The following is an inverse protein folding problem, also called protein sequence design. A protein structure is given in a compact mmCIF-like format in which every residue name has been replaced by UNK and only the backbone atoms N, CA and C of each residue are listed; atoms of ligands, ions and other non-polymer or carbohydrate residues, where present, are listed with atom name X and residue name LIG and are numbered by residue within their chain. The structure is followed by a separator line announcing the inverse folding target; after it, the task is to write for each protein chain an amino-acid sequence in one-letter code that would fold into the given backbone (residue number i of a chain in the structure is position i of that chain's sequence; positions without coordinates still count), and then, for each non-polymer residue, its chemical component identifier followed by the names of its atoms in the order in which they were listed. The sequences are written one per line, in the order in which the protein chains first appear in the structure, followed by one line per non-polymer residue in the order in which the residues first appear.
data_IF_004148195570
#
_entry.id   IF_004148195570
#
_cell.length_a   1.000
_cell.length_b   1.000
_cell.length_c   1.000
_cell.angle_alpha   90.00
_cell.angle_beta   90.00
_cell.angle_gamma   90.00
#
_symmetry.space_group_name_H-M   'P 1'
#
loop_
_entity.id
_entity.type
_entity.pdbx_description
1 polymer ?
#
# COMPACT_ATOMS: atom_id res chain seq x y z
N UNK A 1 -19.40 -11.28 8.55
CA UNK A 1 -18.15 -11.80 8.56
C UNK A 1 -17.28 -10.97 10.00
N UNK A 2 -16.64 -11.38 10.37
CA UNK A 2 -15.50 -10.09 11.95
C UNK A 2 -14.32 -11.00 11.76
N UNK A 3 -13.32 -10.03 12.31
CA UNK A 3 -12.20 -9.80 11.64
C UNK A 3 -11.27 -10.10 13.38
N UNK A 4 -10.69 -10.93 13.18
CA UNK A 4 -9.35 -10.42 14.48
C UNK A 4 -8.44 -10.09 13.69
N UNK A 5 -7.35 -8.71 13.62
CA UNK A 5 -6.55 -9.06 12.69
C UNK A 5 -4.94 -9.99 13.39
N UNK A 6 -4.66 -10.49 12.67
CA UNK A 6 -3.17 -11.24 13.14
C UNK A 6 -4.30 -12.55 13.76
N UNK A 7 -5.19 -13.38 13.90
CA UNK A 7 -5.62 -13.74 14.71
C UNK A 7 -6.87 -14.71 14.26
N UNK A 8 -7.64 -14.45 14.05
CA UNK A 8 -8.67 -15.06 13.65
C UNK A 8 -9.86 -14.12 12.11
N UNK A 9 -10.38 -14.82 10.96
CA UNK A 9 -11.32 -14.65 10.43
C UNK A 9 -12.34 -15.67 10.39
N UNK A 10 -13.93 -14.67 11.29
CA UNK A 10 -14.86 -15.56 11.14
C UNK A 10 -15.87 -14.72 9.93
N UNK A 11 -16.59 -16.01 9.75
CA UNK A 11 -17.91 -15.59 8.56
C UNK A 11 -18.73 -16.66 9.00
N UNK A 12 -20.17 -16.36 8.35
CA UNK A 12 -21.28 -17.54 8.45
C UNK A 12 -21.23 -17.65 6.70
N UNK A 13 -21.09 -18.89 6.40
CA UNK A 13 -21.25 -19.83 5.14
C UNK A 13 -23.04 -19.63 5.13
N UNK A 14 -23.48 -19.30 3.60
CA UNK A 14 -24.71 -19.70 3.65
C UNK A 14 -24.87 -20.35 2.57
N UNK A 15 -25.28 -21.56 2.62
CA UNK A 15 -25.68 -22.86 1.52
C UNK A 15 -27.16 -22.76 1.06
N UNK A 16 -27.71 -21.32 0.70
CA UNK A 16 -28.94 -21.41 -0.11
C UNK A 16 -29.81 -22.22 1.18
N UNK A 17 -30.10 -23.17 0.72
CA UNK A 17 -31.38 -24.15 1.58
C UNK A 17 -30.92 -25.08 2.26
N UNK A 18 -29.63 -24.99 2.11
CA UNK A 18 -28.76 -25.96 3.34
C UNK A 18 -28.64 -25.04 5.14
N UNK A 19 -29.32 -24.13 5.16
CA UNK A 19 -28.82 -23.53 6.18
C UNK A 19 -26.95 -22.62 6.18
N UNK A 20 -27.14 -21.69 7.89
CA UNK A 20 -26.19 -20.82 7.93
C UNK A 20 -25.19 -21.97 8.15
N UNK A 21 -23.64 -22.15 8.09
CA UNK A 21 -22.87 -22.89 8.59
C UNK A 21 -21.61 -22.27 8.89
N UNK A 22 -21.27 -22.17 10.23
CA UNK A 22 -20.21 -21.00 11.03
C UNK A 22 -18.95 -21.86 10.30
N UNK A 23 -17.92 -20.25 10.09
CA UNK A 23 -16.81 -21.50 9.40
C UNK A 23 -16.11 -20.26 10.44
N UNK A 24 -14.93 -20.51 11.04
CA UNK A 24 -13.48 -20.09 11.74
C UNK A 24 -12.30 -20.44 10.75
N UNK A 25 -11.68 -19.23 10.24
CA UNK A 25 -9.87 -19.35 10.11
C UNK A 25 -9.60 -18.85 11.21
N UNK A 26 -8.50 -19.55 12.28
CA UNK A 26 -7.13 -19.60 12.62
C UNK A 26 -6.36 -19.15 12.55
N UNK A 27 -5.52 -18.29 12.80
CA UNK A 27 -4.09 -18.06 12.38
C UNK A 27 -3.03 -18.24 13.84
N UNK A 28 -2.06 -19.22 13.46
CA UNK A 28 -0.90 -19.29 14.37
C UNK A 28 0.22 -19.30 13.76
N UNK A 29 1.02 -19.11 14.67
CA UNK A 29 2.49 -19.32 14.26
C UNK A 29 3.32 -20.51 14.05
N UNK A 30 3.64 -20.70 12.88
CA UNK A 30 3.67 -22.27 12.86
C UNK A 30 5.18 -22.60 12.79
N UNK A 31 5.59 -23.87 13.61
CA UNK A 31 6.77 -24.06 14.70
C UNK A 31 7.84 -24.35 13.47
N UNK A 32 8.10 -24.15 11.94
CA UNK A 32 8.92 -23.95 11.54
C UNK A 32 9.31 -22.59 10.46
N UNK A 33 8.51 -21.59 11.39
CA UNK A 33 8.95 -20.14 10.93
C UNK A 33 7.55 -20.09 10.06
N UNK A 34 7.13 -19.12 9.96
CA UNK A 34 5.80 -18.84 8.64
C UNK A 34 4.09 -18.67 9.68
N UNK A 35 3.42 -18.62 9.15
CA UNK A 35 1.74 -18.62 9.37
C UNK A 35 1.35 -20.03 9.39
N UNK A 36 0.21 -20.74 10.23
CA UNK A 36 -0.04 -21.86 10.07
C UNK A 36 -1.71 -21.57 10.07
N UNK A 37 -2.19 -21.96 9.26
CA UNK A 37 -3.78 -21.78 9.06
C UNK A 37 -4.84 -22.68 9.18
N UNK A 38 -5.74 -22.73 10.55
CA UNK A 38 -6.66 -23.88 10.97
C UNK A 38 -8.13 -23.29 10.01
N UNK A 39 -8.31 -23.68 9.33
CA UNK A 39 -9.81 -24.01 8.93
C UNK A 39 -10.64 -24.68 9.24
N UNK A 40 -12.06 -24.16 10.11
CA UNK A 40 -12.31 -25.04 10.70
C UNK A 40 -14.44 -24.77 10.39
N UNK A 41 -15.10 -25.63 10.63
CA UNK A 41 -16.48 -25.72 10.18
C UNK A 41 -17.35 -26.08 11.27
N UNK A 42 -18.29 -25.68 11.63
CA UNK A 42 -19.30 -25.55 12.68
C UNK A 42 -20.45 -26.11 12.27
N UNK A 43 -21.03 -27.61 12.09
CA UNK A 43 -22.17 -27.77 11.24
C UNK A 43 -22.99 -27.95 12.69
N UNK A 44 -24.51 -27.12 13.15
CA UNK A 44 -25.41 -27.48 13.56
C UNK A 44 -26.46 -28.64 13.43
N UNK A 45 -26.13 -29.75 13.56
CA UNK A 45 -26.93 -31.03 13.62
C UNK A 45 -28.34 -30.89 14.29
N UNK A 46 -28.89 -30.50 15.82
CA UNK A 46 -29.35 -30.49 16.89
C UNK A 46 -29.62 -31.81 17.12
N UNK A 47 -31.33 -32.56 16.45
CA UNK A 47 -31.78 -34.10 17.25
C UNK A 47 -31.88 -34.73 15.63
N UNK A 48 -31.10 -34.37 14.86
CA UNK A 48 -31.13 -35.30 13.57
C UNK A 48 -30.48 -36.16 13.54
N UNK A 49 -31.03 -37.38 13.69
CA UNK A 49 -29.98 -38.47 13.78
C UNK A 49 -29.45 -39.07 12.42
N UNK A 50 -30.04 -38.51 11.16
CA UNK A 50 -29.57 -38.58 9.87
C UNK A 50 -28.38 -38.00 9.81
N UNK A 51 -28.74 -36.10 9.84
CA UNK A 51 -28.13 -35.66 9.62
C UNK A 51 -26.62 -35.80 10.51
N UNK A 52 -26.71 -36.86 11.95
CA UNK A 52 -25.63 -37.13 12.74
C UNK A 52 -24.61 -37.66 12.13
N UNK A 53 -25.31 -38.79 11.85
CA UNK A 53 -25.04 -40.46 10.77
C UNK A 53 -24.14 -39.57 9.80
N UNK A 54 -24.96 -39.03 8.48
CA UNK A 54 -24.34 -38.33 7.43
C UNK A 54 -22.89 -37.15 8.28
N UNK A 55 -22.81 -36.87 9.07
CA UNK A 55 -21.90 -36.13 9.42
C UNK A 55 -20.28 -36.87 9.68
N UNK A 56 -20.80 -37.46 10.30
CA UNK A 56 -19.23 -39.05 10.34
C UNK A 56 -18.93 -39.07 8.84
N UNK A 57 -19.09 -39.13 7.63
CA UNK A 57 -18.57 -39.14 6.49
C UNK A 57 -18.30 -37.27 5.71
N UNK A 58 -18.38 -36.80 6.28
CA UNK A 58 -17.85 -34.85 6.25
C UNK A 58 -16.76 -35.01 6.23
N UNK A 59 -15.78 -35.56 7.17
CA UNK A 59 -14.29 -35.68 7.04
C UNK A 59 -13.56 -36.11 6.08
N UNK A 60 -13.92 -37.70 5.57
CA UNK A 60 -13.73 -37.73 4.03
C UNK A 60 -13.80 -37.12 2.87
N UNK A 61 -15.12 -36.22 2.82
CA UNK A 61 -15.77 -35.73 1.69
C UNK A 61 -15.14 -34.62 1.43
N UNK A 62 -15.72 -33.33 2.37
CA UNK A 62 -15.79 -32.43 2.98
C UNK A 62 -14.07 -31.68 3.59
N UNK A 63 -13.50 -32.51 4.36
CA UNK A 63 -12.62 -32.32 4.93
C UNK A 63 -11.19 -32.75 4.23
N UNK A 64 -11.54 -33.41 3.22
CA UNK A 64 -10.23 -33.33 1.69
C UNK A 64 -10.31 -32.36 0.66
N UNK A 65 -11.79 -31.78 0.56
CA UNK A 65 -12.06 -30.75 -0.27
C UNK A 65 -11.52 -29.25 0.55
N UNK A 66 -11.21 -29.38 1.89
CA UNK A 66 -10.79 -27.77 2.74
C UNK A 66 -9.56 -28.34 2.86
N UNK A 67 -8.73 -29.10 2.86
CA UNK A 67 -7.59 -29.38 2.54
C UNK A 67 -7.05 -29.26 1.00
N UNK A 68 -7.57 -29.69 0.34
CA UNK A 68 -7.00 -29.44 -1.27
C UNK A 68 -7.35 -27.68 -1.63
N UNK A 69 -8.61 -27.08 -0.73
CA UNK A 69 -8.55 -25.46 -0.83
C UNK A 69 -7.18 -24.50 0.12
N UNK A 70 -7.15 -25.12 1.09
CA UNK A 70 -5.94 -24.65 2.13
C UNK A 70 -4.73 -24.65 1.45
N UNK A 71 -4.14 -25.86 0.80
CA UNK A 71 -3.41 -26.32 -0.11
C UNK A 71 -2.76 -25.10 -1.61
N UNK A 72 -4.20 -24.79 -1.84
CA UNK A 72 -4.52 -23.45 -3.19
C UNK A 72 -4.38 -22.39 -2.70
N UNK A 73 -4.46 -22.28 -1.45
CA UNK A 73 -4.42 -21.15 -0.71
C UNK A 73 -2.68 -20.41 -0.31
N UNK A 74 -2.60 -21.93 0.13
CA UNK A 74 -0.96 -21.55 0.42
C UNK A 74 0.02 -21.16 -0.77
N UNK A 75 -0.45 -21.84 -1.79
CA UNK A 75 0.03 -21.75 -3.21
C UNK A 75 0.44 -20.43 -3.37
N UNK A 76 -1.23 -19.77 -3.69
CA UNK A 76 -1.03 -18.12 -3.69
C UNK A 76 -0.84 -17.29 -2.72
N UNK A 77 -0.46 -17.65 -1.55
CA UNK A 77 0.17 -17.13 -0.27
C UNK A 77 1.69 -16.89 -0.36
N UNK A 78 2.17 -17.57 -0.80
CA UNK A 78 3.56 -18.21 -0.98
C UNK A 78 3.98 -17.31 -2.45
N UNK A 79 3.29 -16.85 -3.37
CA UNK A 79 3.23 -16.19 -4.53
C UNK A 79 3.78 -14.84 -4.22
N UNK A 80 3.27 -14.28 -3.10
CA UNK A 80 3.08 -13.00 -2.42
C UNK A 80 4.55 -12.79 -1.56
N UNK A 81 5.47 -12.00 -2.19
CA UNK A 81 6.52 -11.61 -1.56
C UNK A 81 6.79 -12.07 -0.18
N UNK A 82 7.82 -12.33 0.85
CA UNK A 82 8.08 -12.18 1.99
C UNK A 82 8.41 -10.60 2.13
N UNK A 83 7.47 -9.67 2.30
CA UNK A 83 7.60 -8.62 2.52
C UNK A 83 6.70 -8.17 3.59
N UNK A 84 6.93 -8.23 4.85
CA UNK A 84 6.48 -7.82 5.97
C UNK A 84 5.35 -6.16 6.21
N UNK A 85 4.42 -6.03 5.84
CA UNK A 85 4.04 -4.90 5.51
C UNK A 85 3.17 -4.50 6.89
N UNK A 86 2.48 -5.65 7.83
CA UNK A 86 1.88 -5.53 8.70
C UNK A 86 2.14 -4.23 10.14
N UNK A 87 3.34 -3.67 10.08
CA UNK A 87 3.82 -2.52 11.09
C UNK A 87 3.36 -1.01 10.28
N UNK A 88 3.40 -1.13 8.81
CA UNK A 88 3.40 -0.13 7.97
C UNK A 88 1.79 0.97 8.39
N UNK A 89 1.83 2.10 8.43
CA UNK A 89 1.03 2.49 8.38
C UNK A 89 0.31 3.20 6.90
N UNK A 90 -0.24 2.56 6.48
CA UNK A 90 -0.97 2.03 5.00
C UNK A 90 -1.98 2.42 4.78
N UNK A 91 -2.55 3.11 3.66
CA UNK A 91 -3.81 3.30 3.63
C UNK A 91 -4.35 3.70 2.19
N UNK A 92 -5.35 3.15 1.42
CA UNK A 92 -6.17 3.64 0.22
C UNK A 92 -7.06 5.31 0.55
N UNK A 93 -6.16 5.71 0.08
CA UNK A 93 -6.52 7.12 0.33
C UNK A 93 -7.28 7.67 -1.61
N UNK A 94 -8.44 8.81 -1.95
CA UNK A 94 -8.33 9.54 -2.90
C UNK A 94 -7.77 10.93 -2.25
N UNK A 95 -7.31 11.65 -3.34
CA UNK A 95 -6.15 12.60 -3.12
C UNK A 95 -6.83 13.20 -4.52
N UNK A 96 -6.08 15.04 -4.08
CA UNK A 96 -6.31 15.87 -5.42
C UNK A 96 -5.29 16.50 -5.69
N UNK A 97 -5.40 16.57 -7.31
CA UNK A 97 -4.60 16.72 -7.92
C UNK A 97 -3.55 18.72 -7.15
N UNK A 98 -2.21 18.80 -7.10
CA UNK A 98 -1.64 19.71 -6.38
C UNK A 98 -0.62 20.73 -7.60
N UNK A 99 -0.85 21.76 -7.91
CA UNK A 99 0.23 22.59 -8.25
C UNK A 99 1.75 22.34 -7.24
N UNK A 100 2.87 22.19 -8.27
CA UNK A 100 3.85 22.58 -7.39
C UNK A 100 4.76 23.13 -8.45
N UNK A 101 5.54 24.05 -7.88
CA UNK A 101 7.36 25.04 -8.60
C UNK A 101 7.79 23.60 -8.08
N UNK A 102 8.42 23.22 -9.44
CA UNK A 102 9.76 22.12 -9.48
C UNK A 102 10.94 22.50 -10.05
N UNK A 103 11.90 21.82 -9.37
CA UNK A 103 13.14 21.42 -10.29
C UNK A 103 13.93 20.48 -10.56
N UNK A 104 14.32 19.74 -11.38
CA UNK A 104 14.67 18.49 -11.53
C UNK A 104 16.23 18.11 -10.67
N UNK A 105 15.93 16.93 -9.71
CA UNK A 105 17.35 17.24 -8.75
C UNK A 105 18.64 16.39 -10.01
N UNK A 106 19.59 16.11 -9.58
CA UNK A 106 20.57 15.16 -10.37
C UNK A 106 20.12 13.82 -9.96
N UNK A 107 20.66 13.01 -10.27
CA UNK A 107 20.94 11.64 -10.28
C UNK A 107 22.11 11.30 -9.00
N UNK A 108 20.99 10.58 -7.95
CA UNK A 108 21.97 10.51 -6.83
C UNK A 108 23.12 9.52 -6.88
N UNK A 109 24.49 9.78 -6.75
CA UNK A 109 25.10 8.74 -6.38
C UNK A 109 25.21 7.74 -4.86
N UNK A 110 24.77 8.88 -4.07
CA UNK A 110 24.46 8.15 -2.68
C UNK A 110 22.76 8.39 -2.02
N UNK A 111 22.80 8.00 -1.03
CA UNK A 111 21.73 8.90 -0.43
C UNK A 111 22.31 9.50 0.54
N UNK A 112 22.94 9.66 1.19
CA UNK A 112 23.59 11.38 1.62
C UNK A 112 23.62 12.21 0.37
N UNK A 113 23.80 12.29 -0.34
CA UNK A 113 23.84 13.01 -1.88
C UNK A 113 22.54 13.61 -2.44
N UNK A 114 21.79 12.38 -2.54
CA UNK A 114 19.91 12.84 -2.84
C UNK A 114 19.51 13.73 -1.31
N UNK A 115 19.67 13.35 -0.06
CA UNK A 115 18.93 14.30 0.39
C UNK A 115 19.61 15.71 0.66
N UNK A 116 21.10 15.85 0.58
CA UNK A 116 21.68 16.90 0.56
C UNK A 116 21.24 17.87 -0.72
N UNK A 117 21.10 17.45 -1.81
CA UNK A 117 20.04 17.78 -3.06
C UNK A 117 18.93 18.08 -3.18
N UNK A 118 18.35 17.35 -2.25
CA UNK A 118 16.70 17.81 -2.39
C UNK A 118 16.45 18.75 -1.16
N UNK A 119 17.55 19.12 -0.14
CA UNK A 119 17.46 20.31 0.83
C UNK A 119 17.50 21.56 -0.09
N UNK A 120 18.52 21.60 -1.08
CA UNK A 120 19.29 22.58 -1.80
C UNK A 120 18.38 23.00 -2.74
N UNK A 121 17.95 21.89 -3.40
CA UNK A 121 16.65 22.38 -4.76
C UNK A 121 15.74 22.89 -4.18
N UNK A 122 15.00 22.39 -2.78
CA UNK A 122 14.02 22.92 -1.79
C UNK A 122 14.49 24.16 -1.74
N UNK A 123 15.57 24.54 -1.26
CA UNK A 123 15.75 26.22 -0.88
C UNK A 123 15.92 27.15 -2.35
N UNK A 124 16.37 26.73 -2.84
CA UNK A 124 16.45 27.09 -4.41
C UNK A 124 14.86 27.71 -4.85
N UNK A 125 14.09 26.59 -4.61
CA UNK A 125 12.44 26.98 -5.20
C UNK A 125 11.81 28.15 -4.48
N UNK A 126 12.60 27.72 -2.69
CA UNK A 126 11.76 28.43 -2.02
C UNK A 126 12.20 30.32 -2.14
N UNK A 127 13.51 30.31 -2.60
CA UNK A 127 13.98 31.39 -3.26
C UNK A 127 13.26 32.20 -4.37
N UNK A 128 13.38 31.25 -5.01
CA UNK A 128 12.59 32.10 -6.74
C UNK A 128 11.31 32.36 -6.48
N UNK A 129 10.12 31.50 -5.31
CA UNK A 129 9.29 31.78 -4.95
C UNK A 129 8.76 33.61 -4.12
N UNK A 130 9.80 33.39 -3.25
CA UNK A 130 9.88 34.57 -2.29
C UNK A 130 10.49 35.95 -3.07
N UNK A 131 11.33 35.96 -4.16
CA UNK A 131 11.70 36.99 -4.96
C UNK A 131 10.36 37.78 -6.08
N UNK A 132 9.43 36.82 -5.85
CA UNK A 132 8.54 37.24 -7.07
C UNK A 132 7.22 37.08 -6.18
N UNK A 133 7.22 37.39 -4.62
CA UNK A 133 5.82 37.35 -3.76
C UNK A 133 5.03 36.44 -3.87
N UNK A 134 5.46 34.90 -4.06
CA UNK A 134 4.70 33.90 -4.03
C UNK A 134 4.56 33.40 -2.78
N UNK A 135 3.50 33.39 -1.94
CA UNK A 135 3.65 32.56 -0.37
C UNK A 135 3.31 30.84 -0.38
N UNK A 136 4.59 30.18 -0.51
CA UNK A 136 3.76 28.80 -0.70
C UNK A 136 3.28 27.69 0.55
N UNK A 137 2.45 27.42 0.27
CA UNK A 137 1.91 26.29 1.25
C UNK A 137 3.07 25.26 2.25
N UNK A 138 4.43 25.79 2.29
CA UNK A 138 5.50 25.52 2.76
C UNK A 138 5.94 24.10 3.15
N UNK A 139 4.92 23.39 2.06
CA UNK A 139 5.10 21.70 2.19
C UNK A 139 6.17 21.55 0.70
N UNK A 140 6.79 20.75 1.31
CA UNK A 140 7.99 19.89 0.52
C UNK A 140 7.78 18.78 -0.49
N UNK A 141 8.16 18.74 -1.50
CA UNK A 141 7.40 17.67 -2.44
C UNK A 141 9.04 17.04 -3.18
N UNK A 142 8.57 15.69 -2.64
CA UNK A 142 9.92 15.30 -3.72
C UNK A 142 8.87 14.62 -5.04
N UNK A 143 9.28 14.92 -6.24
CA UNK A 143 7.90 13.74 -6.83
C UNK A 143 8.88 13.05 -8.01
N UNK A 144 8.47 11.75 -8.09
CA UNK A 144 9.24 10.95 -8.72
C UNK A 144 8.82 10.90 -10.75
N UNK A 145 9.58 11.68 -11.53
CA UNK A 145 9.11 11.72 -13.23
C UNK A 145 8.77 10.70 -13.53
N UNK A 146 9.00 9.46 -13.41
CA UNK A 146 8.34 7.95 -14.08
C UNK A 146 8.28 6.80 -12.90
N UNK A 147 6.93 6.59 -13.07
CA UNK A 147 6.36 5.37 -12.26
C UNK A 147 7.26 4.13 -12.38
N UNK A 148 7.60 3.73 -13.53
CA UNK A 148 8.34 2.70 -13.74
C UNK A 148 9.93 2.25 -13.59
N UNK A 149 10.80 3.87 -13.62
CA UNK A 149 12.15 3.79 -13.93
C UNK A 149 12.56 4.20 -12.21
N UNK A 150 13.57 3.51 -12.03
CA UNK A 150 14.30 3.88 -10.75
C UNK A 150 14.54 5.55 -10.52
N UNK A 151 14.54 6.31 -9.23
CA UNK A 151 14.82 7.77 -9.12
C UNK A 151 15.89 8.71 -9.69
N UNK A 152 16.08 7.86 -10.40
CA UNK A 152 17.12 9.20 -11.62
C UNK A 152 16.46 10.08 -12.29
N UNK A 153 15.15 10.37 -12.14
CA UNK A 153 15.17 11.57 -12.57
C UNK A 153 13.72 12.04 -11.23
N UNK A 154 13.93 12.32 -10.53
CA UNK A 154 13.29 13.35 -9.49
C UNK A 154 12.95 14.79 -9.88
N UNK A 155 11.82 14.92 -9.04
CA UNK A 155 11.88 16.74 -8.92
C UNK A 155 11.98 16.90 -7.75
N UNK A 156 12.32 18.32 -7.52
CA UNK A 156 12.16 18.91 -6.12
C UNK A 156 11.28 19.89 -5.95
N UNK A 157 10.12 20.35 -5.35
CA UNK A 157 9.65 21.34 -5.06
C UNK A 157 8.18 21.64 -3.78
N UNK A 158 7.53 22.90 -4.22
CA UNK A 158 7.26 23.59 -3.26
C UNK A 158 5.52 23.67 -4.14
N UNK A 159 4.57 23.33 -2.77
CA UNK A 159 3.18 23.54 -3.25
C UNK A 159 3.16 24.91 -3.79
N UNK A 160 2.54 25.30 -4.55
CA UNK A 160 1.37 26.77 -5.10
C UNK A 160 0.35 26.33 -5.08
N UNK A 161 -0.40 27.66 -5.20
CA UNK A 161 -2.21 28.19 -5.68
C UNK A 161 -2.01 27.66 -6.88
N UNK A 162 -3.07 26.95 -6.96
CA UNK A 162 -3.75 26.55 -8.67
C UNK A 162 -3.99 28.13 -9.35
N UNK A 163 -3.70 27.78 -10.61
CA UNK A 163 -3.26 29.03 -11.50
C UNK A 163 -2.14 30.07 -11.82
N UNK A 164 -1.08 29.89 -10.75
CA UNK A 164 -0.33 30.48 -10.83
C UNK A 164 0.56 30.33 -12.26
N UNK A 165 0.68 31.22 -12.94
CA UNK A 165 1.80 30.86 -13.86
C UNK A 165 3.26 30.96 -13.70
N UNK A 166 4.52 30.42 -13.87
CA UNK A 166 5.46 30.34 -13.74
C UNK A 166 6.26 30.68 -14.72
N UNK A 167 6.88 31.97 -14.69
CA UNK A 167 7.40 32.77 -16.40
C UNK A 167 8.21 31.41 -17.08
N UNK A 168 8.52 31.75 -18.28
CA UNK A 168 9.03 30.62 -19.47
C UNK A 168 10.70 30.94 -19.50
N UNK A 169 11.50 30.54 -19.28
CA UNK A 169 13.15 30.35 -19.36
C UNK A 169 13.84 30.06 -17.64
N UNK A 170 12.50 29.93 -16.80
CA UNK A 170 13.46 29.33 -15.64
C UNK A 170 13.56 27.77 -15.52
N UNK A 171 14.55 27.18 -15.23
CA UNK A 171 14.64 25.43 -14.69
C UNK A 171 13.68 25.19 -13.57
N UNK A 172 13.21 26.33 -13.22
CA UNK A 172 11.74 25.83 -12.17
C UNK A 172 10.77 26.16 -13.30
N UNK A 173 9.83 24.82 -13.40
CA UNK A 173 8.93 25.02 -14.03
C UNK A 173 7.67 24.52 -12.71
N UNK A 174 6.19 24.75 -13.65
CA UNK A 174 5.04 24.32 -12.87
C UNK A 174 4.85 22.39 -12.79
N UNK A 175 4.31 22.02 -12.13
CA UNK A 175 4.01 20.58 -12.30
C UNK A 175 2.90 20.07 -11.68
N UNK A 176 1.71 18.72 -11.95
CA UNK A 176 1.01 18.54 -11.19
C UNK A 176 1.23 17.17 -10.56
N UNK A 177 0.21 17.34 -9.16
CA UNK A 177 1.07 15.95 -8.47
C UNK A 177 -1.02 15.14 -9.47
N UNK A 178 -1.02 13.79 -9.33
CA UNK A 178 -1.90 12.76 -9.43
C UNK A 178 -3.15 13.23 -8.65
N UNK A 179 -4.31 13.47 -9.54
CA UNK A 179 -5.48 12.97 -8.57
C UNK A 179 -6.35 11.78 -8.89
N UNK A 180 -7.12 11.07 -7.52
CA UNK A 180 -7.73 9.68 -7.60
C UNK A 180 -6.95 8.64 -6.64
N UNK A 181 -7.73 7.26 -6.59
CA UNK A 181 -6.69 6.80 -5.86
C UNK A 181 -4.94 6.39 -5.12
N UNK A 182 -5.06 6.77 -4.21
CA UNK A 182 -3.67 6.46 -3.81
C UNK A 182 -3.34 5.58 -2.65
N UNK A 183 -1.81 4.88 -3.03
CA UNK A 183 -1.53 4.41 -1.55
C UNK A 183 -1.08 5.40 -0.45
N UNK A 184 -1.32 5.80 0.59
CA UNK A 184 -0.53 6.44 1.51
C UNK A 184 0.05 6.41 2.53
N UNK A 185 1.44 6.07 2.56
CA UNK A 185 2.41 5.61 3.54
C UNK A 185 3.02 6.35 4.68
N UNK A 186 2.80 6.47 5.90
CA UNK A 186 3.62 7.07 6.77
C UNK A 186 4.60 6.93 7.03
N UNK A 187 5.71 7.73 7.06
CA UNK A 187 7.16 7.15 7.26
C UNK A 187 8.09 7.87 8.22
N UNK A 188 8.42 7.26 9.19
CA UNK A 188 9.61 8.17 10.27
C UNK A 188 10.52 7.81 10.09
N UNK A 189 11.88 8.34 9.78
CA UNK A 189 12.89 8.95 9.92
C UNK A 189 13.34 9.04 8.54
N UNK A 190 14.74 9.01 8.40
CA UNK A 190 15.55 9.73 6.92
C UNK A 190 15.47 8.90 5.80
N UNK A 191 16.38 9.50 4.70
CA UNK A 191 16.11 8.73 3.44
C UNK A 191 16.45 6.78 2.88
N UNK A 192 16.46 6.23 4.43
CA UNK A 192 16.98 5.10 4.26
C UNK A 192 15.42 4.39 4.92
N UNK A 193 15.11 5.15 5.67
CA UNK A 193 13.26 4.41 5.98
C UNK A 193 12.71 4.35 5.32
N UNK A 194 12.44 5.28 4.34
CA UNK A 194 11.86 5.80 2.99
C UNK A 194 12.10 4.74 1.84
N UNK A 195 13.40 4.56 1.56
CA UNK A 195 14.08 3.59 0.39
C UNK A 195 13.49 2.37 0.98
N UNK A 196 13.66 1.75 2.02
CA UNK A 196 13.42 0.37 2.74
C UNK A 196 11.90 0.16 2.86
N UNK A 197 11.10 1.65 3.02
CA UNK A 197 9.44 1.30 2.89
C UNK A 197 9.15 1.13 1.97
N UNK A 198 9.34 1.48 0.34
CA UNK A 198 9.23 1.66 -0.94
C UNK A 198 9.29 0.47 -1.89
N UNK A 199 10.88 -0.17 -1.11
CA UNK A 199 10.66 -1.72 -1.59
C UNK A 199 10.21 -2.72 -0.96
N UNK A 200 9.38 -2.46 0.31
CA UNK A 200 8.50 -3.40 0.81
C UNK A 200 6.88 -3.04 0.00
N UNK A 201 7.06 -1.64 -0.12
CA UNK A 201 5.37 -1.61 -0.61
C UNK A 201 5.60 -1.97 -2.29
N UNK A 202 6.63 -1.82 -3.00
CA UNK A 202 6.48 -2.78 -4.48
C UNK A 202 6.37 -3.49 -4.60
N UNK A 203 6.73 -4.11 -3.54
CA UNK A 203 6.38 -6.47 -3.60
C UNK A 203 4.89 -5.89 -3.26
N UNK A 204 4.18 -5.67 -2.05
CA UNK A 204 2.93 -5.30 -2.01
C UNK A 204 2.25 -5.08 -2.95
N UNK A 205 2.17 -4.13 -4.03
CA UNK A 205 1.73 -3.39 -5.13
C UNK A 205 1.60 -4.77 -6.06
N UNK A 206 2.51 -5.63 -6.13
CA UNK A 206 2.89 -6.69 -7.24
C UNK A 206 1.72 -8.15 -6.97
N UNK A 207 2.05 -7.82 -5.50
CA UNK A 207 1.62 -9.46 -4.81
C UNK A 207 -0.73 -8.80 -4.54
N UNK A 208 -0.75 -7.71 -4.33
CA UNK A 208 -2.22 -7.14 -4.30
C UNK A 208 -2.66 -6.80 -5.88
N UNK A 209 -2.24 -7.47 -7.17
CA UNK A 209 -2.34 -7.26 -8.56
C UNK A 209 -3.11 -5.85 -8.80
N UNK A 210 -2.26 -4.71 -8.20
CA UNK A 210 -2.30 -3.51 -7.65
C UNK A 210 -1.24 -3.18 -8.67
N UNK A 211 -1.08 -1.48 -9.92
CA UNK A 211 -0.69 -1.00 -10.38
C UNK A 211 -0.49 0.09 -10.37
N UNK A 212 1.05 0.67 -10.50
CA UNK A 212 1.19 2.18 -10.55
C UNK A 212 0.62 2.77 -11.76
N UNK A 213 0.03 3.54 -11.45
CA UNK A 213 -0.57 4.55 -12.75
C UNK A 213 -0.11 5.84 -12.86
N UNK A 214 0.59 6.28 -11.85
CA UNK A 214 1.32 7.76 -12.26
C UNK A 214 2.49 7.67 -11.36
N UNK A 215 3.40 8.47 -11.45
CA UNK A 215 4.74 8.78 -10.49
C UNK A 215 4.15 9.10 -8.86
N UNK A 216 5.34 8.36 -8.09
CA UNK A 216 4.60 8.86 -6.73
C UNK A 216 5.42 9.60 -6.29
N UNK A 217 4.63 10.98 -5.07
CA UNK A 217 5.18 11.74 -4.48
C UNK A 217 5.71 11.61 -2.58
N UNK A 218 6.38 12.20 -2.50
CA UNK A 218 6.80 12.20 -1.27
C UNK A 218 6.36 13.53 -0.39
N UNK A 219 5.59 14.25 0.60
CA UNK A 219 5.71 14.92 1.28
C UNK A 219 6.14 14.98 2.61
N UNK A 220 7.59 15.76 2.94
CA UNK A 220 8.36 16.15 3.72
C UNK A 220 7.94 16.83 4.96
N UNK A 221 7.19 16.20 6.38
CA UNK A 221 7.03 16.91 7.58
C UNK A 221 8.21 16.94 8.31
N UNK A 222 7.90 17.76 9.48
CA UNK A 222 8.67 18.26 10.15
C UNK A 222 9.43 16.34 11.53
N UNK A 223 8.16 15.68 11.19
CA UNK A 223 8.36 14.55 12.02
C UNK A 223 8.47 13.03 11.53
N UNK A 224 7.67 13.35 10.28
CA UNK A 224 7.57 12.19 9.10
C UNK A 224 7.47 12.58 7.85
N UNK A 225 7.45 11.65 7.08
CA UNK A 225 6.97 11.63 5.10
C UNK A 225 5.87 10.67 5.47
N UNK A 226 4.99 11.88 4.11
CA UNK A 226 3.95 10.94 3.62
C UNK A 226 4.46 10.67 2.14
N UNK A 227 4.48 9.27 2.22
CA UNK A 227 4.85 9.05 0.64
C UNK A 227 2.98 8.44 -0.11
N UNK A 228 2.93 8.73 -1.49
CA UNK A 228 1.94 8.81 -2.07
C UNK A 228 1.77 7.89 -3.39
N UNK A 229 1.09 6.96 -3.86
CA UNK A 229 1.70 5.65 -4.94
C UNK A 229 0.53 5.92 -5.36
N UNK A 230 0.10 6.33 -6.75
CA UNK A 230 -0.75 6.38 -7.12
C UNK A 230 -1.54 4.72 -7.74
N UNK A 231 -2.11 4.47 -7.57
CA UNK A 231 -2.53 3.07 -8.05
C UNK A 231 -4.13 2.80 -8.58
N UNK A 232 -4.06 2.20 -9.05
CA UNK A 232 -4.96 0.87 -9.88
C UNK A 232 -5.23 -0.24 -9.45
N UNK A 233 -7.02 -0.58 -9.48
CA UNK A 233 -7.33 -1.73 -8.49
C UNK A 233 -7.45 -1.29 -7.44
N UNK A 234 -8.45 -2.25 -6.44
CA UNK A 234 -8.76 -2.48 -5.06
C UNK A 234 -8.07 -3.71 -4.61
N UNK A 235 -6.92 -3.83 -3.44
CA UNK A 235 -7.02 -5.11 -3.25
C UNK A 235 -8.35 -6.16 -2.45
N UNK A 236 -7.96 -6.88 -3.85
CA UNK A 236 -9.17 -7.47 -3.61
C UNK A 236 -9.21 -8.64 -3.11
N UNK A 237 -10.02 -8.53 -2.08
CA UNK A 237 -10.07 -8.82 -0.25
C UNK A 237 -11.10 -8.17 0.59
N UNK A 238 -12.01 -7.09 0.48
CA UNK A 238 -12.56 -7.10 1.57
C UNK A 238 -14.22 -7.07 0.61
N UNK A 239 -14.83 -8.07 0.68
CA UNK A 239 -16.30 -8.39 0.32
C UNK A 239 -16.62 -9.56 1.48
#
# INVERSE_FOLDING_TARGET
MAVTPGRAVQDALSFDRHGEVASDYALSRHKSGGTQVLWRMRIDTRFDIVKRWRGLLLPKTIGARMDEALAKFKTLAEIIPDADIGDLDMQVVSVAARSVAAVALPPPATLDQDEAALVEAMARVMAYLNERGLYPDNEGYKIDVDANTPAEQSLAGVAIPDGIDLPEGSDIGAVRTYSGPALLIRVRGGADSIRRVRLRVGSFIQAANMTQVAPSWEVRKAEFAEIYIPVSGTPKGRG
#
